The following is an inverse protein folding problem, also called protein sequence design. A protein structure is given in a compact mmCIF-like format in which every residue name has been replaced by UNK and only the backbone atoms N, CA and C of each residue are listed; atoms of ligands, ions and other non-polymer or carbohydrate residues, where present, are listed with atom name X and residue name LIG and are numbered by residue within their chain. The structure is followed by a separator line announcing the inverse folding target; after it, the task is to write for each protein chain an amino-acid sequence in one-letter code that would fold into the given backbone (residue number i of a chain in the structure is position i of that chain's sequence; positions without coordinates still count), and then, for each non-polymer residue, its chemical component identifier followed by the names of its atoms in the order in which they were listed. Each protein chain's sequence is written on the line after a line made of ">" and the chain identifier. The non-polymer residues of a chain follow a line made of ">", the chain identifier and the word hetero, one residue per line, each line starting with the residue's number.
data_IF_761953797018
#
_entry.id   IF_761953797018
#
_cell.length_a   1.000
_cell.length_b   1.000
_cell.length_c   1.000
_cell.angle_alpha   90.00
_cell.angle_beta   90.00
_cell.angle_gamma   90.00
#
_symmetry.space_group_name_H-M   'P 1'
#
loop_
_entity.id
_entity.type
_entity.pdbx_description
1 polymer ?
#
# COMPACT_ATOMS: atom_id res chain seq x y z
N UNK A 1 5.23 -1.19 -12.98
CA UNK A 1 4.59 -0.28 -12.31
C UNK A 1 4.85 1.58 -12.68
N UNK A 2 4.96 1.58 -13.95
CA UNK A 2 5.49 2.64 -14.32
C UNK A 2 3.99 3.21 -14.84
N UNK A 3 3.29 4.25 -13.39
CA UNK A 3 1.88 4.84 -14.08
C UNK A 3 1.11 5.35 -12.77
N UNK A 4 1.03 4.27 -11.97
CA UNK A 4 0.03 4.69 -11.07
C UNK A 4 -0.05 5.74 -9.91
N UNK A 5 1.28 5.98 -9.51
CA UNK A 5 1.85 7.64 -8.79
C UNK A 5 1.58 8.71 -9.92
N UNK A 6 1.60 8.56 -10.79
CA UNK A 6 1.34 9.73 -12.05
C UNK A 6 0.63 10.07 -12.47
N UNK A 7 -0.48 9.50 -11.83
CA UNK A 7 -1.87 9.23 -12.62
C UNK A 7 -2.93 9.93 -11.80
N UNK A 8 -4.39 9.44 -11.99
CA UNK A 8 -5.04 10.43 -11.06
C UNK A 8 -5.76 9.62 -10.13
N UNK A 9 -5.14 7.88 -9.87
CA UNK A 9 -5.23 7.02 -8.93
C UNK A 9 -4.29 7.09 -7.76
N UNK A 10 -3.29 8.05 -7.62
CA UNK A 10 -1.79 8.21 -7.13
C UNK A 10 -1.94 8.17 -5.52
N UNK A 11 -3.16 8.21 -5.06
CA UNK A 11 -3.79 8.00 -3.48
C UNK A 11 -4.82 7.20 -3.77
N UNK A 12 -5.31 6.32 -4.58
CA UNK A 12 -6.07 5.36 -4.73
C UNK A 12 -5.63 3.73 -4.36
N UNK A 13 -5.32 3.73 -2.84
CA UNK A 13 -5.01 2.00 -2.61
C UNK A 13 -5.17 0.43 -3.16
N UNK A 14 -6.85 0.15 -3.83
CA UNK A 14 -6.68 -0.70 -4.83
C UNK A 14 -5.89 -0.47 -5.82
N UNK A 15 -5.73 0.35 -6.35
CA UNK A 15 -5.11 0.36 -8.00
C UNK A 15 -3.30 0.12 -7.51
N UNK A 16 -2.71 -0.11 -6.15
CA UNK A 16 -1.23 -0.32 -5.92
C UNK A 16 -1.34 -1.89 -6.10
N UNK A 17 -2.71 -2.21 -5.31
CA UNK A 17 -2.86 -3.49 -4.77
C UNK A 17 -3.18 -4.61 -5.96
N UNK A 18 -3.70 -3.78 -6.94
CA UNK A 18 -4.12 -4.48 -8.72
C UNK A 18 -3.13 -4.99 -9.21
N UNK A 19 -1.89 -3.30 -9.37
CA UNK A 19 -0.90 -3.17 -9.91
C UNK A 19 0.15 -4.43 -9.36
N UNK A 20 0.06 -4.63 -7.96
CA UNK A 20 0.98 -5.80 -7.82
C UNK A 20 0.61 -7.16 -7.71
N UNK A 21 -0.63 -7.33 -7.82
CA UNK A 21 -1.17 -8.28 -7.85
C UNK A 21 -0.92 -8.62 -9.51
N UNK A 22 -0.66 -7.76 -10.32
CA UNK A 22 -0.46 -8.15 -12.02
C UNK A 22 0.79 -8.54 -12.18
N UNK A 23 1.47 -8.06 -10.90
CA UNK A 23 3.13 -8.06 -11.31
C UNK A 23 3.39 -9.99 -10.47
N UNK A 24 2.42 -10.39 -10.18
CA UNK A 24 2.58 -11.55 -9.76
C UNK A 24 2.32 -11.89 -8.21
N UNK A 25 2.13 -10.74 -7.55
CA UNK A 25 2.23 -11.02 -5.98
C UNK A 25 1.06 -11.68 -5.22
N UNK A 26 0.71 -12.32 -4.35
CA UNK A 26 -0.23 -12.72 -3.35
C UNK A 26 -1.15 -11.44 -3.14
N UNK A 27 -2.43 -11.24 -3.31
CA UNK A 27 -3.53 -10.42 -2.73
C UNK A 27 -3.25 -10.53 -1.29
N UNK A 28 -3.35 -12.01 -0.86
CA UNK A 28 -3.65 -12.51 0.65
C UNK A 28 -2.93 -12.11 1.93
N UNK A 29 -1.43 -11.63 0.70
CA UNK A 29 0.21 -11.19 1.68
C UNK A 29 -0.20 -9.48 1.85
N UNK A 30 -1.10 -8.79 1.03
CA UNK A 30 -0.94 -7.56 0.92
C UNK A 30 -1.75 -6.74 2.09
N UNK A 31 -1.33 -5.56 2.20
CA UNK A 31 -1.75 -4.83 2.68
C UNK A 31 -1.91 -3.59 2.86
N UNK A 32 -3.04 -2.59 3.19
CA UNK A 32 -2.83 -0.87 2.38
C UNK A 32 -4.01 -0.19 3.67
N UNK A 33 -3.52 1.33 3.62
CA UNK A 33 -4.25 1.78 4.59
C UNK A 33 -5.48 2.49 3.86
N UNK A 34 -6.04 3.59 4.77
CA UNK A 34 -7.51 3.75 4.02
C UNK A 34 -6.76 5.12 3.00
N UNK A 35 -7.52 5.18 1.63
CA UNK A 35 -7.68 6.03 0.86
C UNK A 35 -8.14 7.55 1.32
N UNK A 36 -9.29 7.83 2.37
CA UNK A 36 -9.40 8.80 3.62
C UNK A 36 -8.93 8.90 4.57
N UNK A 37 -9.42 10.09 4.95
CA UNK A 37 -9.25 10.39 6.50
C UNK A 37 -10.59 9.94 7.45
N UNK A 38 -10.67 10.03 8.21
CA UNK A 38 -11.91 10.27 9.42
C UNK A 38 -12.84 11.04 8.99
N UNK A 39 -12.67 12.00 8.42
CA UNK A 39 -13.98 13.06 8.35
C UNK A 39 -14.05 13.22 6.53
N UNK A 40 -13.41 12.35 5.79
CA UNK A 40 -14.29 11.98 4.07
C UNK A 40 -13.32 12.74 3.38
N UNK A 41 -12.09 13.33 3.57
CA UNK A 41 -10.92 13.93 2.88
C UNK A 41 -10.17 13.08 2.34
N UNK A 42 -9.62 13.08 1.31
CA UNK A 42 -8.30 12.36 0.64
C UNK A 42 -7.18 11.92 1.60
N UNK A 43 -6.98 11.17 1.61
CA UNK A 43 -5.28 11.11 2.47
C UNK A 43 -4.32 11.47 1.51
N UNK A 44 -3.52 11.96 2.41
CA UNK A 44 -2.31 12.99 1.84
C UNK A 44 -0.98 12.13 2.03
N UNK A 45 -1.32 10.79 2.40
CA UNK A 45 -0.20 9.56 1.97
C UNK A 45 -0.91 8.34 2.14
N UNK A 46 -0.82 7.46 1.53
CA UNK A 46 -1.30 6.04 2.02
C UNK A 46 -0.11 5.17 1.74
N UNK A 47 -0.07 3.86 2.39
CA UNK A 47 0.76 2.93 2.38
C UNK A 47 0.63 1.85 2.09
N UNK A 48 1.06 1.10 1.04
CA UNK A 48 0.87 -0.52 0.62
C UNK A 48 1.97 -1.58 1.36
N UNK A 49 1.66 -2.70 1.60
CA UNK A 49 2.65 -3.58 1.33
C UNK A 49 2.23 -4.73 0.59
N UNK A 50 3.36 -5.51 0.80
CA UNK A 50 3.24 -7.31 0.26
C UNK A 50 4.34 -7.76 0.66
N UNK A 51 4.09 -8.96 1.85
CA UNK A 51 5.09 -9.82 2.64
C UNK A 51 5.34 -10.82 1.35
N UNK A 52 7.05 -11.20 1.05
CA UNK A 52 7.31 -12.64 1.02
C UNK A 52 8.05 -13.06 2.02
N UNK A 53 7.89 -14.71 2.22
CA UNK A 53 8.72 -14.75 3.17
C UNK A 53 9.03 -14.14 4.43
N UNK A 54 10.10 -13.60 5.15
CA UNK A 54 10.13 -12.86 6.38
C UNK A 54 9.89 -11.25 5.98
N UNK A 55 9.96 -10.87 5.24
CA UNK A 55 10.69 -9.70 4.50
C UNK A 55 9.05 -9.08 4.32
N UNK A 56 9.20 -7.98 4.23
CA UNK A 56 7.63 -6.92 3.54
C UNK A 56 8.07 -5.57 2.21
N UNK A 57 7.81 -5.50 1.03
CA UNK A 57 8.23 -4.51 0.50
C UNK A 57 7.24 -3.40 1.11
N UNK A 58 7.46 -2.66 1.62
CA UNK A 58 6.50 -1.21 1.68
C UNK A 58 6.25 0.16 0.92
N UNK A 59 5.79 0.45 0.55
CA UNK A 59 5.67 1.28 -0.22
C UNK A 59 4.88 2.75 0.40
N UNK A 60 5.25 4.30 -0.24
CA UNK A 60 4.44 4.89 0.49
C UNK A 60 3.99 6.31 -0.80
N UNK A 61 3.27 6.26 -0.58
CA UNK A 61 2.93 7.60 -1.73
C UNK A 61 1.71 8.70 -1.77
N UNK A 62 1.57 9.48 -2.45
CA UNK A 62 0.60 10.95 -2.18
C UNK A 62 1.34 12.00 -2.07
N UNK A 63 0.70 13.17 -1.91
CA UNK A 63 0.91 14.37 -2.33
C UNK A 63 1.73 14.80 -0.89
N UNK A 64 1.94 14.19 0.18
CA UNK A 64 2.33 14.67 1.37
C UNK A 64 3.77 13.94 1.38
N UNK A 65 4.07 12.57 0.10
CA UNK A 65 5.09 11.86 0.18
C UNK A 65 6.06 12.66 -0.74
N UNK A 66 5.63 13.19 -2.10
CA UNK A 66 6.16 13.57 -2.62
C UNK A 66 6.40 12.42 -4.03
N UNK A 67 7.40 11.94 -4.35
CA UNK A 67 7.67 11.08 -5.31
C UNK A 67 7.54 9.92 -4.45
N UNK A 68 7.29 8.47 -5.10
CA UNK A 68 6.90 7.40 -4.46
C UNK A 68 8.15 6.92 -3.49
N UNK A 69 8.41 6.16 -2.65
CA UNK A 69 9.31 5.82 -1.93
C UNK A 69 8.64 4.30 -1.49
N UNK A 70 9.87 3.25 -1.54
CA UNK A 70 9.69 1.78 -1.00
C UNK A 70 10.87 1.51 -0.18
N UNK A 71 10.90 0.54 0.84
CA UNK A 71 11.38 0.01 1.73
C UNK A 71 11.58 -1.29 1.82
N UNK A 72 12.33 -2.47 1.91
CA UNK A 72 12.04 -3.49 2.32
C UNK A 72 12.47 -3.71 3.84
N UNK A 73 11.55 -4.38 4.45
CA UNK A 73 11.43 -3.98 6.08
C UNK A 73 11.07 -5.49 6.40
N UNK A 74 11.58 -5.91 7.63
CA UNK A 74 11.39 -7.22 8.30
C UNK A 74 9.67 -7.35 8.77
N UNK A 75 8.86 -8.06 8.49
CA UNK A 75 7.59 -8.32 9.04
C UNK A 75 7.35 -8.12 10.19
N UNK A 76 6.40 -8.15 10.41
CA UNK A 76 5.87 -8.15 11.97
C UNK A 76 5.75 -9.43 12.28
N UNK A 77 6.06 -9.89 13.90
CA UNK A 77 6.03 -11.19 14.94
C UNK A 77 4.58 -11.20 14.37
N UNK A 78 3.25 -9.86 14.03
CA UNK A 78 1.90 -10.49 14.20
C UNK A 78 1.60 -11.11 12.99
N UNK A 79 2.39 -11.05 12.09
CA UNK A 79 2.07 -11.73 10.61
C UNK A 79 2.33 -10.74 9.46
N UNK A 80 1.62 -9.66 10.09
CA UNK A 80 1.38 -7.99 9.19
C UNK A 80 2.83 -7.35 8.76
N UNK A 81 2.51 -6.45 7.78
CA UNK A 81 3.79 -5.56 7.06
C UNK A 81 3.63 -4.37 7.84
N UNK A 82 2.60 -3.33 8.25
CA UNK A 82 2.08 -2.31 8.25
C UNK A 82 1.88 -2.58 10.06
N UNK A 83 2.14 -1.06 10.75
CA UNK A 83 1.58 -1.14 12.02
C UNK A 83 0.37 -0.19 12.18
N UNK A 84 -0.41 -0.70 12.70
CA UNK A 84 -2.12 -0.29 12.68
C UNK A 84 -2.91 -0.36 12.27
N UNK A 85 -4.01 0.05 12.28
CA UNK A 85 -5.47 -0.35 11.31
C UNK A 85 -5.39 -0.27 9.65
N UNK A 86 -4.92 -1.42 9.05
CA UNK A 86 -5.38 -1.09 7.20
C UNK A 86 -6.52 -1.80 6.98
N UNK A 87 -6.82 -1.18 5.72
CA UNK A 87 -8.05 -1.63 5.31
C UNK A 87 -8.72 -2.86 5.07
N UNK A 88 -9.23 -3.58 4.95
CA UNK A 88 -10.05 -4.62 4.50
C UNK A 88 -9.26 -4.64 2.95
N UNK A 89 -8.93 -5.95 2.45
CA UNK A 89 -9.06 -6.25 1.03
C UNK A 89 -9.91 -7.18 0.43
N UNK A 90 -11.23 -7.00 0.66
CA UNK A 90 -12.57 -7.61 0.01
C UNK A 90 -13.21 -7.66 -1.68
N UNK A 91 -11.88 -7.42 -2.31
CA UNK A 91 -12.44 -7.43 -3.49
C UNK A 91 -11.62 -8.06 -4.56
#
# INVERSE_FOLDING_TARGET
>A
MQGVWAGPDAVVGRAYIDALTAAGFDRAAMQVTADESTVGNPAESIQFSVRWGEDCLIGQVGPATGDPVTAVMPGLQTGGCLVGNTRPIDW
#
